data_IF_563548013609
#
_entry.id   IF_563548013609
#
_cell.length_a   1.000
_cell.length_b   1.000
_cell.length_c   1.000
_cell.angle_alpha   90.00
_cell.angle_beta   90.00
_cell.angle_gamma   90.00
#
_symmetry.space_group_name_H-M   'P 1'
#
loop_
_entity.id
_entity.type
_entity.pdbx_description
1 polymer ?
#
# COMPACT_ATOMS: atom_id res chain seq x y z
N UNK A 1 -27.93 -8.45 25.24
CA UNK A 1 -28.69 -7.46 23.84
C UNK A 1 -28.67 -8.34 22.62
N UNK A 2 -30.05 -8.74 21.90
CA UNK A 2 -30.29 -9.12 21.22
C UNK A 2 -29.07 -9.01 20.01
N UNK A 3 -28.62 -9.52 19.07
CA UNK A 3 -27.94 -9.17 18.13
C UNK A 3 -28.64 -8.10 16.94
N UNK A 4 -28.00 -7.31 16.48
CA UNK A 4 -28.59 -6.20 15.56
C UNK A 4 -29.67 -6.85 14.32
N UNK A 5 -28.87 -8.37 13.73
CA UNK A 5 -29.55 -9.11 13.00
C UNK A 5 -30.87 -9.73 13.25
N UNK A 6 -31.06 -9.37 15.03
CA UNK A 6 -32.46 -10.04 15.67
C UNK A 6 -33.15 -9.41 16.13
N UNK A 7 -33.31 -7.67 15.81
CA UNK A 7 -33.78 -7.09 16.05
C UNK A 7 -35.14 -6.78 15.18
N UNK A 8 -36.42 -5.80 15.57
CA UNK A 8 -37.18 -5.41 14.73
C UNK A 8 -36.95 -4.11 14.09
N UNK A 9 -37.33 -3.52 13.56
CA UNK A 9 -36.82 -2.15 13.28
C UNK A 9 -37.31 -0.87 14.50
N UNK A 10 -38.46 -1.04 14.75
CA UNK A 10 -38.38 -0.07 15.63
C UNK A 10 -37.34 -0.48 17.26
N UNK A 11 -37.28 -1.66 17.23
CA UNK A 11 -36.01 -1.74 18.41
C UNK A 11 -35.00 -0.97 17.75
N UNK A 12 -34.43 -1.41 16.22
CA UNK A 12 -33.52 -0.91 16.04
C UNK A 12 -32.95 0.40 16.15
N UNK A 13 -34.10 1.46 15.75
CA UNK A 13 -34.62 2.65 16.02
C UNK A 13 -34.39 3.47 17.13
N UNK A 14 -34.98 2.28 18.36
CA UNK A 14 -34.53 3.10 19.30
C UNK A 14 -33.32 2.77 20.08
N UNK A 15 -32.56 1.50 20.06
CA UNK A 15 -30.68 1.67 19.67
C UNK A 15 -30.06 2.37 19.17
N UNK A 16 -30.07 2.92 17.83
CA UNK A 16 -29.59 3.96 17.22
C UNK A 16 -29.88 5.38 18.24
N UNK A 17 -30.93 5.84 18.18
CA UNK A 17 -31.30 7.15 18.91
C UNK A 17 -30.48 6.82 20.39
N UNK A 18 -30.37 5.88 20.89
CA UNK A 18 -29.78 5.79 22.27
C UNK A 18 -28.65 5.66 22.13
N UNK A 19 -27.49 4.90 21.22
CA UNK A 19 -26.30 4.99 20.91
C UNK A 19 -25.82 6.24 20.62
N UNK A 20 -26.48 7.31 19.47
CA UNK A 20 -26.91 8.21 19.15
C UNK A 20 -26.25 9.55 20.29
N UNK A 21 -27.29 9.34 21.33
CA UNK A 21 -27.02 10.86 21.96
C UNK A 21 -25.90 9.65 22.88
N UNK A 22 -25.43 8.73 23.57
CA UNK A 22 -24.46 8.42 24.29
C UNK A 22 -22.99 8.48 23.85
N UNK A 23 -23.04 8.43 22.12
CA UNK A 23 -22.06 9.54 21.17
C UNK A 23 -21.86 10.50 21.59
N UNK A 24 -23.23 11.25 21.27
CA UNK A 24 -22.93 12.69 21.45
C UNK A 24 -22.66 13.43 22.69
N UNK A 25 -23.25 12.34 24.15
CA UNK A 25 -22.71 13.41 25.66
C UNK A 25 -20.89 12.42 25.57
N UNK A 26 -20.71 11.44 25.41
CA UNK A 26 -19.09 11.10 25.29
C UNK A 26 -18.44 12.46 24.35
N UNK A 27 -18.54 12.75 23.28
CA UNK A 27 -17.99 13.92 22.15
C UNK A 27 -17.93 15.30 23.19
N UNK A 28 -19.17 15.51 24.16
CA UNK A 28 -19.29 16.73 24.85
C UNK A 28 -18.49 16.64 25.99
N UNK A 29 -18.43 15.91 26.77
CA UNK A 29 -18.16 15.25 28.03
C UNK A 29 -16.46 15.19 28.28
N UNK A 30 -16.59 14.57 27.76
CA UNK A 30 -15.13 13.21 28.33
C UNK A 30 -14.23 12.56 26.99
N UNK A 31 -14.61 13.20 25.68
CA UNK A 31 -13.65 13.55 24.48
C UNK A 31 -12.50 14.19 24.53
N UNK A 32 -11.23 13.94 23.95
CA UNK A 32 -10.23 14.90 23.97
C UNK A 32 -10.20 15.71 22.31
N UNK A 33 -9.70 16.73 22.37
CA UNK A 33 -9.66 17.85 21.57
C UNK A 33 -9.43 16.88 20.32
N UNK A 34 -8.16 16.49 20.02
CA UNK A 34 -7.74 15.72 18.96
C UNK A 34 -9.35 14.56 18.55
N UNK A 35 -9.86 13.69 19.86
CA UNK A 35 -11.17 12.96 19.15
C UNK A 35 -12.58 13.89 18.57
N UNK A 36 -12.53 15.31 18.84
CA UNK A 36 -13.11 16.20 18.36
C UNK A 36 -12.95 16.63 17.02
N UNK A 37 -11.64 16.79 16.78
CA UNK A 37 -11.45 17.27 15.14
C UNK A 37 -11.65 16.12 14.61
N UNK A 38 -11.22 14.87 14.80
CA UNK A 38 -11.24 13.42 13.88
C UNK A 38 -12.97 14.00 13.83
N UNK A 39 -13.79 13.83 14.54
CA UNK A 39 -15.06 13.80 14.49
C UNK A 39 -15.79 14.72 13.41
N UNK A 40 -15.23 16.30 13.97
CA UNK A 40 -15.70 17.41 12.85
C UNK A 40 -14.84 17.00 11.72
N UNK A 41 -13.84 16.79 11.31
CA UNK A 41 -13.72 16.19 9.62
C UNK A 41 -14.42 15.03 9.49
N UNK A 42 -15.10 14.24 10.14
CA UNK A 42 -15.80 13.26 9.12
C UNK A 42 -17.73 13.45 9.39
N UNK A 43 -17.77 14.51 10.22
CA UNK A 43 -18.65 15.08 9.58
C UNK A 43 -19.09 16.10 8.43
N UNK A 44 -17.73 16.82 8.21
CA UNK A 44 -17.95 18.01 7.38
C UNK A 44 -17.32 16.79 5.85
N UNK A 45 -17.01 16.03 5.83
CA UNK A 45 -16.46 14.65 5.01
C UNK A 45 -18.26 14.62 4.52
N UNK A 46 -19.02 13.76 5.42
CA UNK A 46 -20.20 13.39 4.88
C UNK A 46 -20.79 14.69 4.15
N UNK A 47 -21.12 16.04 4.95
CA UNK A 47 -22.11 16.85 4.68
C UNK A 47 -20.96 17.42 3.00
N UNK A 48 -20.23 17.05 2.46
CA UNK A 48 -19.58 17.38 1.11
C UNK A 48 -20.15 16.32 0.63
N UNK A 49 -20.46 14.92 0.57
CA UNK A 49 -20.74 13.95 0.14
C UNK A 49 -22.15 13.95 -0.11
N UNK A 50 -22.59 14.36 0.69
CA UNK A 50 -24.35 15.03 0.78
C UNK A 50 -24.70 15.74 -0.23
N UNK A 51 -23.47 16.93 -0.59
CA UNK A 51 -23.96 17.70 -1.61
C UNK A 51 -23.44 17.35 -2.80
N UNK A 52 -21.99 16.49 -3.22
CA UNK A 52 -22.69 15.60 -3.89
C UNK A 52 -23.58 14.88 -4.79
N UNK A 53 -23.85 14.23 -3.80
CA UNK A 53 -25.44 13.48 -4.15
C UNK A 53 -26.68 14.12 -4.39
N UNK A 54 -27.02 15.45 -3.89
CA UNK A 54 -27.52 16.48 -3.90
C UNK A 54 -27.30 17.05 -5.25
N UNK A 55 -26.41 17.10 -5.89
CA UNK A 55 -26.12 18.07 -6.95
C UNK A 55 -26.22 17.33 -8.84
N UNK A 56 -26.02 15.78 -8.20
CA UNK A 56 -26.30 14.87 -9.19
C UNK A 56 -24.58 14.95 -9.77
N UNK A 57 -23.52 15.54 -9.58
CA UNK A 57 -22.37 14.94 -9.76
C UNK A 57 -21.83 13.78 -9.21
N UNK A 58 -22.10 13.51 -8.59
CA UNK A 58 -21.81 11.90 -7.74
C UNK A 58 -22.55 11.21 -8.55
N UNK A 59 -23.56 10.82 -9.32
CA UNK A 59 -24.10 10.18 -10.49
C UNK A 59 -23.60 10.23 -11.74
N UNK A 60 -22.55 11.07 -12.08
CA UNK A 60 -22.26 11.47 -13.59
C UNK A 60 -21.38 10.70 -13.87
N UNK A 61 -21.69 9.94 -14.93
CA UNK A 61 -21.03 9.14 -16.12
C UNK A 61 -19.71 9.69 -16.42
N UNK A 62 -18.37 9.35 -15.96
CA UNK A 62 -17.24 9.67 -16.88
C UNK A 62 -16.39 9.08 -17.60
N UNK A 63 -16.02 9.35 -18.98
CA UNK A 63 -15.20 8.41 -19.74
C UNK A 63 -13.75 7.28 -19.10
N UNK A 64 -14.05 6.58 -19.76
CA UNK A 64 -13.21 5.45 -19.10
C UNK A 64 -11.98 5.02 -19.91
N UNK A 65 -11.77 5.91 -21.16
CA UNK A 65 -10.65 5.76 -22.24
C UNK A 65 -9.59 5.44 -21.75
N UNK A 66 -9.27 5.82 -20.26
CA UNK A 66 -7.60 6.09 -19.96
C UNK A 66 -7.40 4.41 -19.50
N UNK A 67 -8.64 3.53 -19.29
CA UNK A 67 -7.87 2.13 -19.17
C UNK A 67 -7.49 1.49 -20.52
N UNK A 68 -7.00 0.21 -19.96
CA UNK A 68 -6.30 -0.70 -21.03
C UNK A 68 -7.90 -1.54 -21.53
N UNK A 69 -7.99 -1.75 -22.60
CA UNK A 69 -8.64 -2.80 -23.39
C UNK A 69 -8.19 -3.86 -24.21
N UNK A 70 -7.00 -4.50 -23.29
CA UNK A 70 -5.84 -4.96 -23.85
C UNK A 70 -6.48 -6.72 -23.42
N UNK A 71 -6.59 -7.94 -24.82
CA UNK A 71 -6.51 -9.02 -24.21
C UNK A 71 -5.16 -9.64 -22.99
N UNK A 72 -5.20 -10.58 -22.54
CA UNK A 72 -4.41 -11.42 -21.69
C UNK A 72 -3.10 -11.54 -22.64
N UNK A 73 -3.05 -11.69 -24.18
CA UNK A 73 -2.19 -11.91 -25.02
C UNK A 73 -1.65 -10.80 -25.41
N UNK A 74 -2.27 -9.36 -25.71
CA UNK A 74 -1.91 -7.98 -25.80
C UNK A 74 -0.98 -7.82 -24.62
N UNK A 75 -1.16 -7.93 -23.45
CA UNK A 75 -0.62 -7.70 -22.37
C UNK A 75 0.37 -8.41 -21.75
N UNK A 76 0.19 -9.37 -22.40
CA UNK A 76 1.84 -10.36 -22.13
C UNK A 76 2.92 -9.81 -23.39
N UNK A 77 2.68 -9.73 -24.24
CA UNK A 77 2.67 -9.08 -25.73
C UNK A 77 4.05 -7.59 -24.81
N UNK A 78 2.61 -6.85 -24.42
CA UNK A 78 3.83 -5.44 -24.07
C UNK A 78 4.49 -5.46 -22.90
N UNK A 79 4.29 -6.84 -22.48
CA UNK A 79 5.18 -7.00 -21.19
C UNK A 79 6.40 -7.63 -21.52
N UNK A 80 6.45 -8.18 -22.71
CA UNK A 80 7.62 -8.68 -23.23
C UNK A 80 8.48 -7.48 -24.06
N UNK A 81 7.38 -6.97 -24.50
CA UNK A 81 8.37 -5.53 -25.24
C UNK A 81 9.09 -5.17 -24.16
N UNK A 82 8.05 -4.11 -22.94
CA UNK A 82 9.17 -3.38 -22.05
C UNK A 82 9.70 -3.84 -21.46
N UNK A 83 9.91 -5.53 -21.43
CA UNK A 83 11.49 -6.53 -21.08
C UNK A 83 12.40 -6.24 -22.00
N UNK A 84 12.30 -6.29 -23.20
CA UNK A 84 12.70 -6.72 -23.89
C UNK A 84 13.48 -8.42 -24.22
N UNK A 85 12.58 -9.11 -23.74
CA UNK A 85 13.12 -10.29 -24.10
C UNK A 85 11.28 -11.58 -24.08
N UNK A 86 11.27 -12.52 -24.13
CA UNK A 86 10.23 -13.47 -24.15
C UNK A 86 9.84 -13.96 -22.46
N UNK A 87 8.79 -14.50 -22.70
CA UNK A 87 8.76 -15.37 -21.15
C UNK A 87 8.65 -16.69 -21.41
N UNK A 88 9.40 -17.05 -20.03
CA UNK A 88 9.28 -19.03 -19.95
C UNK A 88 8.36 -18.78 -19.15
N UNK A 89 8.27 -20.25 -19.06
CA UNK A 89 7.30 -21.06 -17.72
C UNK A 89 7.57 -20.91 -16.45
N UNK A 90 7.19 -20.58 -15.39
CA UNK A 90 7.75 -20.80 -14.00
C UNK A 90 7.59 -22.33 -13.82
N UNK A 91 8.48 -22.78 -12.90
CA UNK A 91 8.55 -23.94 -12.43
C UNK A 91 6.82 -24.18 -11.46
N UNK A 92 6.22 -25.49 -11.71
CA UNK A 92 5.02 -25.76 -11.04
C UNK A 92 5.36 -24.80 -9.29
N UNK A 93 4.35 -24.30 -8.90
CA UNK A 93 4.40 -23.77 -7.40
C UNK A 93 3.69 -25.12 -6.70
N UNK A 94 4.48 -25.50 -5.46
CA UNK A 94 4.05 -26.76 -4.95
C UNK A 94 2.85 -26.21 -3.61
N UNK A 95 3.38 -25.00 -3.48
CA UNK A 95 2.63 -24.64 -2.47
C UNK A 95 0.49 -24.21 -3.10
N UNK A 96 -0.45 -24.19 -1.80
CA UNK A 96 -1.88 -23.51 -2.59
C UNK A 96 -1.69 -22.49 -2.58
N UNK A 97 -2.40 -21.75 -3.82
CA UNK A 97 -2.88 -20.46 -3.83
C UNK A 97 -4.07 -19.87 -3.53
N UNK A 98 -4.07 -18.45 -2.82
CA UNK A 98 -4.79 -17.70 -2.12
C UNK A 98 -6.57 -17.74 -3.38
N UNK A 99 -7.71 -17.88 -2.81
CA UNK A 99 -8.61 -17.38 -3.46
C UNK A 99 -8.55 -15.69 -4.46
N UNK A 100 -8.67 -15.31 -5.83
CA UNK A 100 -8.60 -14.11 -5.95
C UNK A 100 -9.64 -13.75 -5.54
N UNK A 101 -10.76 -13.45 -4.75
CA UNK A 101 -11.96 -12.95 -4.42
C UNK A 101 -12.47 -13.04 -3.04
N UNK A 102 -11.61 -13.14 -1.92
CA UNK A 102 -11.32 -13.54 -0.68
C UNK A 102 -11.33 -12.21 -0.21
N UNK A 103 -12.78 -11.34 0.41
CA UNK A 103 -12.44 -10.32 0.73
C UNK A 103 -12.94 -10.70 2.81
N UNK A 104 -12.87 -11.49 2.99
CA UNK A 104 -12.68 -11.53 4.70
C UNK A 104 -12.29 -10.97 5.55
N UNK A 105 -11.06 -10.56 4.85
CA UNK A 105 -9.87 -9.53 5.92
C UNK A 105 -9.99 -8.47 6.46
N UNK A 106 -9.12 -7.91 6.80
CA UNK A 106 -8.55 -6.42 7.47
C UNK A 106 -7.17 -6.25 6.38
N UNK A 107 -7.19 -5.25 5.49
CA UNK A 107 -6.67 -4.78 5.12
C UNK A 107 -5.20 -3.73 5.55
N UNK A 108 -4.05 -3.93 4.93
CA UNK A 108 -3.37 -2.99 5.12
C UNK A 108 -3.18 -2.11 4.31
N UNK A 109 -2.88 -0.43 4.87
CA UNK A 109 -2.96 0.43 4.07
C UNK A 109 -2.25 0.80 2.63
N UNK A 110 -2.12 0.15 1.42
CA UNK A 110 -1.65 0.39 0.28
C UNK A 110 -1.50 2.09 -0.09
N UNK A 111 -0.35 2.23 -0.64
CA UNK A 111 -0.47 3.96 -1.38
C UNK A 111 -1.09 3.44 -2.89
N UNK A 112 -2.04 4.40 -3.05
CA UNK A 112 -3.44 4.43 -4.26
C UNK A 112 -3.63 6.00 -4.59
N UNK A 113 -3.15 5.86 -5.80
CA UNK A 113 -3.37 7.35 -7.16
C UNK A 113 -4.64 7.24 -7.95
N UNK A 114 -5.16 5.96 -7.54
CA UNK A 114 -6.40 5.32 -9.00
C UNK A 114 -5.98 5.00 -9.95
N UNK A 115 -4.77 5.33 -10.52
CA UNK A 115 -3.82 4.28 -11.61
C UNK A 115 -3.01 2.89 -11.30
N UNK A 116 -2.34 3.53 -10.06
CA UNK A 116 -1.20 2.57 -9.41
C UNK A 116 -1.80 2.29 -8.08
N UNK A 117 -1.68 0.77 -7.76
CA UNK A 117 -1.43 0.24 -5.97
C UNK A 117 -0.19 0.11 -6.03
N UNK A 118 0.50 0.90 -5.03
CA UNK A 118 1.85 0.75 -4.74
C UNK A 118 1.66 0.04 -3.31
N UNK A 119 2.97 -1.35 -3.09
CA UNK A 119 2.98 -2.39 -2.07
C UNK A 119 3.78 -2.70 -1.71
N UNK A 120 4.60 -2.17 -0.44
CA UNK A 120 5.92 -2.63 -0.21
C UNK A 120 6.29 -4.38 -0.21
N UNK A 121 7.45 -4.26 -0.90
CA UNK A 121 8.17 -5.77 -0.42
C UNK A 121 8.38 -6.12 0.94
N UNK A 122 8.19 -7.33 1.04
CA UNK A 122 9.01 -8.34 2.23
C UNK A 122 10.01 -9.18 1.62
N UNK A 123 11.11 -9.41 2.71
CA UNK A 123 12.17 -8.39 2.91
C UNK A 123 12.26 -7.19 1.92
N UNK A 124 11.71 -6.15 2.63
CA UNK A 124 12.47 -4.87 1.26
C UNK A 124 13.44 -4.75 1.38
N UNK A 125 14.53 -3.62 0.78
CA UNK A 125 15.38 -2.80 0.68
C UNK A 125 15.25 -1.90 2.17
N UNK A 126 14.21 -1.34 2.48
CA UNK A 126 13.98 -0.58 3.77
C UNK A 126 14.58 -1.54 5.33
N UNK A 127 14.83 -2.90 4.72
CA UNK A 127 15.15 -3.54 5.86
C UNK A 127 17.07 -3.57 5.74
N UNK A 128 17.63 -2.86 4.75
CA UNK A 128 18.41 -2.41 4.77
C UNK A 128 19.12 -0.86 5.85
N UNK A 129 17.44 0.11 5.83
CA UNK A 129 17.26 1.07 6.91
C UNK A 129 17.66 0.88 8.45
N UNK A 130 16.77 -0.05 8.50
CA UNK A 130 16.42 -1.41 10.07
C UNK A 130 17.98 -1.41 10.56
N UNK A 131 18.75 -2.06 9.58
CA UNK A 131 20.30 -2.55 9.96
C UNK A 131 20.87 -1.83 10.33
N UNK A 132 20.84 -0.70 9.39
CA UNK A 132 21.59 0.56 9.43
C UNK A 132 21.46 1.28 10.40
N UNK A 133 20.42 1.49 10.61
CA UNK A 133 19.92 2.16 12.13
C UNK A 133 20.23 1.92 13.42
N UNK A 134 20.23 0.66 13.55
CA UNK A 134 21.11 -0.31 14.73
C UNK A 134 22.25 -0.21 14.98
N UNK A 135 22.98 -0.75 13.54
CA UNK A 135 24.46 -1.16 13.46
C UNK A 135 25.22 0.37 13.32
N UNK A 136 25.01 1.20 12.85
CA UNK A 136 25.42 2.65 12.59
C UNK A 136 25.82 3.48 13.62
N UNK A 137 24.77 3.22 14.85
CA UNK A 137 25.13 3.99 16.32
C UNK A 137 25.97 3.05 17.59
N UNK A 138 25.41 2.04 16.96
CA UNK A 138 26.90 0.67 18.04
C UNK A 138 27.92 1.42 17.38
N UNK A 139 28.61 0.98 16.28
CA UNK A 139 29.91 0.91 15.68
C UNK A 139 30.14 2.58 16.28
N UNK A 140 29.35 3.57 15.93
CA UNK A 140 29.92 4.45 16.29
C UNK A 140 30.19 5.03 17.63
N UNK A 141 29.52 4.11 18.58
CA UNK A 141 30.12 4.18 19.79
C UNK A 141 31.08 3.58 20.05
N UNK A 142 31.28 2.31 19.44
CA UNK A 142 32.79 1.69 19.38
C UNK A 142 33.74 2.36 18.76
N UNK A 143 33.90 3.11 18.08
CA UNK A 143 34.51 3.74 16.95
C UNK A 143 35.11 5.24 17.81
N UNK A 144 34.56 5.62 18.88
CA UNK A 144 34.33 6.69 19.69
C UNK A 144 35.17 6.25 20.56
N UNK A 145 34.74 5.26 21.62
CA UNK A 145 36.04 4.37 22.51
C UNK A 145 36.93 4.04 22.33
N UNK A 146 37.17 3.52 21.10
CA UNK A 146 38.81 3.55 20.22
C UNK A 146 39.46 4.45 20.49
N UNK A 147 38.99 5.19 19.94
CA UNK A 147 39.48 6.89 19.66
C UNK A 147 39.89 7.44 20.88
N UNK A 148 39.19 7.03 21.97
CA UNK A 148 39.22 8.09 23.10
C UNK A 148 40.76 6.87 24.08
N UNK A 149 40.62 5.40 23.89
CA UNK A 149 41.35 4.64 24.56
C UNK A 149 42.80 4.11 24.07
N UNK A 150 42.72 4.51 22.55
CA UNK A 150 44.25 4.45 21.85
C UNK A 150 44.91 5.41 21.00
N UNK A 151 46.32 6.26 21.63
CA UNK A 151 46.34 7.03 20.98
C UNK A 151 47.23 7.00 19.96
N UNK A 152 47.57 5.62 19.27
CA UNK A 152 47.22 5.15 17.56
C UNK A 152 46.63 5.34 16.58
N UNK A 153 45.13 5.84 17.73
CA UNK A 153 44.19 5.31 16.61
C UNK A 153 44.19 6.78 15.69
N UNK A 154 44.24 7.02 14.05
CA UNK A 154 43.94 8.17 13.41
C UNK A 154 42.32 8.74 14.07
N UNK A 155 42.73 10.14 13.68
CA UNK A 155 40.85 11.24 14.08
C UNK A 155 40.21 10.99 13.21
N UNK A 156 40.56 10.47 12.51
CA UNK A 156 39.32 9.91 11.47
C UNK A 156 38.31 9.24 12.05
N UNK A 157 38.86 8.21 12.84
CA UNK A 157 37.68 7.39 13.66
C UNK A 157 36.60 7.83 14.42
N UNK A 158 37.26 9.09 15.21
CA UNK A 158 36.07 9.85 16.24
C UNK A 158 35.33 10.50 15.42
N UNK A 159 35.93 10.92 13.75
CA UNK A 159 34.83 12.06 13.12
C UNK A 159 33.55 10.84 12.31
N UNK A 160 33.96 9.47 11.92
CA UNK A 160 33.08 8.34 11.58
C UNK A 160 32.39 8.04 12.88
N UNK A 161 33.11 8.07 13.78
CA UNK A 161 31.96 7.94 15.32
C UNK A 161 30.86 8.90 15.58
N UNK A 162 31.29 10.03 15.49
CA UNK A 162 30.73 11.06 15.23
C UNK A 162 29.32 10.83 14.48
N UNK A 163 30.08 10.80 13.21
CA UNK A 163 29.05 11.13 11.95
C UNK A 163 27.82 10.10 11.90
N UNK A 164 28.58 8.74 12.28
CA UNK A 164 27.65 7.62 12.33
C UNK A 164 26.25 7.45 13.29
N UNK A 165 26.41 8.45 14.31
CA UNK A 165 25.20 8.70 15.77
C UNK A 165 24.75 10.08 15.60
N UNK A 166 25.08 10.89 14.48
CA UNK A 166 23.98 12.24 14.01
C UNK A 166 24.14 12.04 13.25
N UNK A 167 24.41 12.18 11.79
CA UNK A 167 23.61 12.85 10.84
C UNK A 167 23.92 11.17 9.57
N UNK A 168 24.13 9.98 10.06
CA UNK A 168 23.90 8.71 9.30
C UNK A 168 22.61 8.64 9.89
N UNK A 169 21.63 8.74 11.07
CA UNK A 169 20.25 8.48 11.01
C UNK A 169 19.74 9.20 9.82
N UNK A 170 19.68 10.34 9.97
CA UNK A 170 19.02 11.53 9.02
C UNK A 170 19.33 10.59 7.35
N UNK A 171 20.84 10.49 6.99
CA UNK A 171 21.06 10.29 5.35
C UNK A 171 20.43 8.73 5.33
N UNK A 172 20.10 7.67 6.29
CA UNK A 172 19.34 6.91 6.06
C UNK A 172 17.99 6.95 6.34
N UNK A 173 17.34 7.86 6.98
CA UNK A 173 15.95 8.15 7.08
C UNK A 173 15.78 8.46 5.60
N UNK A 174 15.98 9.51 4.96
CA UNK A 174 16.08 10.00 3.45
C UNK A 174 16.28 8.90 2.43
N UNK A 175 17.24 8.01 2.52
CA UNK A 175 17.34 6.81 1.63
C UNK A 175 16.48 6.24 1.62
N UNK A 176 16.08 5.51 3.02
CA UNK A 176 15.17 4.50 3.25
C UNK A 176 13.82 5.13 2.18
N UNK A 177 13.35 6.18 2.34
CA UNK A 177 12.33 6.77 2.25
C UNK A 177 12.24 6.61 0.72
N UNK A 178 13.21 6.93 -0.11
CA UNK A 178 14.06 7.17 -1.23
C UNK A 178 13.48 5.30 -1.92
N UNK A 179 14.22 4.72 -1.58
CA UNK A 179 13.98 3.40 -1.70
C UNK A 179 12.78 2.15 -1.58
N UNK A 180 11.76 3.18 -0.74
CA UNK A 180 10.74 2.56 -0.57
C UNK A 180 9.40 2.50 -1.48
N UNK A 181 10.45 3.66 -2.47
CA UNK A 181 9.45 4.25 -4.00
C UNK A 181 9.89 3.23 -5.00
N UNK A 182 11.16 3.06 -5.11
CA UNK A 182 11.90 1.67 -6.02
C UNK A 182 11.27 0.51 -5.50
N UNK A 183 11.83 -0.28 -4.32
CA UNK A 183 10.88 -1.35 -3.86
C UNK A 183 9.95 -2.06 -3.67
N UNK A 184 8.55 -0.91 -3.98
CA UNK A 184 7.85 -1.07 -4.52
C UNK A 184 7.24 -2.17 -5.37
N UNK A 185 6.18 -3.33 -4.92
CA UNK A 185 5.26 -3.90 -6.38
C UNK A 185 3.94 -2.39 -6.71
N UNK A 186 4.47 -2.56 -8.14
CA UNK A 186 3.02 -1.55 -8.61
C UNK A 186 1.97 -2.16 -9.68
N UNK A 187 1.38 -1.91 -8.76
CA UNK A 187 -0.39 -2.93 -9.98
C UNK A 187 -0.89 -1.38 -10.83
N UNK A 188 -0.61 -1.64 -12.16
CA UNK A 188 -1.11 -0.25 -12.87
C UNK A 188 -3.05 -0.92 -13.79
N UNK A 189 -3.65 -0.66 -13.17
CA UNK A 189 -4.57 -0.84 -14.02
C UNK A 189 -4.72 -0.14 -15.04
N UNK A 190 -4.13 0.64 -15.31
CA UNK A 190 -4.14 1.69 -17.09
C UNK A 190 -3.65 0.70 -18.30
N UNK A 191 -2.96 -0.51 -17.45
CA UNK A 191 -2.04 -1.45 -18.44
C UNK A 191 -2.22 -2.85 -18.18
N UNK A 192 -2.86 -2.83 -17.19
CA UNK A 192 -3.05 -4.30 -16.83
C UNK A 192 -1.62 -5.01 -16.09
N UNK A 193 -0.61 -4.39 -16.42
CA UNK A 193 0.52 -4.94 -15.48
C UNK A 193 0.94 -4.73 -14.59
N UNK A 194 1.39 -5.81 -14.04
CA UNK A 194 2.65 -5.27 -12.35
C UNK A 194 3.83 -5.17 -12.88
N UNK A 195 4.20 -4.40 -12.12
CA UNK A 195 5.85 -3.96 -12.13
C UNK A 195 6.94 -4.90 -10.94
N UNK A 196 7.28 -5.64 -10.84
CA UNK A 196 8.46 -5.75 -9.94
C UNK A 196 9.37 -5.40 -9.21
N UNK A 197 9.08 -5.52 -7.93
CA UNK A 197 9.92 -4.76 -7.30
C UNK A 197 11.16 -4.90 -7.68
N UNK A 198 12.54 -3.82 -7.64
CA UNK A 198 14.23 -4.27 -7.60
C UNK A 198 14.40 -5.39 -6.29
N UNK A 199 15.50 -5.69 -6.77
CA UNK A 199 16.02 -6.82 -5.57
C UNK A 199 17.50 -6.59 -5.86
N UNK A 200 18.30 -7.13 -4.96
CA UNK A 200 19.86 -6.84 -5.24
C UNK A 200 20.63 -7.68 -5.96
N UNK A 201 19.25 -8.73 -6.86
CA UNK A 201 20.08 -9.43 -8.18
C UNK A 201 19.31 -9.32 -9.06
N UNK A 202 17.85 -8.72 -8.90
CA UNK A 202 17.14 -8.70 -10.03
C UNK A 202 16.51 -7.25 -10.44
N UNK A 203 16.79 -6.69 -11.54
CA UNK A 203 15.85 -5.53 -12.48
C UNK A 203 14.43 -5.87 -12.23
N UNK A 204 13.87 -4.59 -11.83
CA UNK A 204 12.21 -4.79 -11.93
C UNK A 204 11.48 -5.25 -13.47
N UNK A 205 10.85 -6.17 -13.52
CA UNK A 205 10.13 -6.59 -14.89
C UNK A 205 8.87 -6.32 -14.59
N UNK A 206 7.96 -5.87 -16.26
CA UNK A 206 5.83 -5.96 -15.99
C UNK A 206 5.84 -7.70 -16.32
N UNK A 207 4.89 -8.22 -15.51
CA UNK A 207 4.03 -9.12 -16.33
C UNK A 207 2.58 -9.22 -15.71
N UNK A 208 1.74 -9.53 -16.60
CA UNK A 208 0.55 -9.48 -16.48
C UNK A 208 -0.33 -10.09 -15.45
N UNK A 209 -1.30 -9.56 -14.58
CA UNK A 209 -1.72 -9.51 -13.43
C UNK A 209 -2.19 -11.06 -13.26
N UNK A 210 -2.58 -11.95 -14.54
CA UNK A 210 -2.83 -13.14 -14.36
C UNK A 210 -2.10 -14.20 -14.35
N UNK A 211 -0.81 -13.85 -14.16
CA UNK A 211 0.78 -14.74 -14.10
C UNK A 211 0.98 -14.53 -12.52
N UNK A 212 0.87 -13.62 -11.82
CA UNK A 212 0.94 -13.62 -10.63
C UNK A 212 -0.32 -14.28 -9.65
N UNK A 213 0.24 -15.25 -8.89
CA UNK A 213 -1.09 -16.08 -7.84
C UNK A 213 -0.21 -15.41 -6.26
N UNK A 214 -1.08 -15.12 -5.70
CA UNK A 214 -0.80 -14.93 -3.71
C UNK A 214 -0.78 -16.79 -3.10
N UNK A 215 0.76 -16.97 -2.31
CA UNK A 215 0.77 -17.87 -1.32
C UNK A 215 0.58 -17.74 -0.23
N UNK A 216 -0.69 -18.22 0.32
CA UNK A 216 -0.62 -18.27 1.78
C UNK A 216 0.51 -18.57 2.51
N UNK A 217 1.20 -18.12 3.18
CA UNK A 217 2.73 -18.51 3.97
C UNK A 217 1.86 -18.72 5.80
N UNK A 218 2.86 -19.54 6.14
CA UNK A 218 2.42 -19.34 8.19
C UNK A 218 2.03 -18.29 8.53
N UNK A 219 1.44 -18.53 9.82
CA UNK A 219 0.79 -17.31 10.64
C UNK A 219 2.18 -16.89 11.19
N UNK A 220 2.27 -15.85 11.78
CA UNK A 220 3.85 -15.50 12.26
C UNK A 220 3.18 -14.83 13.59
N UNK A 221 3.28 -15.55 15.06
CA UNK A 221 3.35 -14.77 16.29
C UNK A 221 4.47 -14.17 16.92
N UNK A 222 4.06 -12.59 17.45
CA UNK A 222 4.33 -11.94 18.17
C UNK A 222 5.48 -12.86 19.21
N UNK A 223 6.57 -12.64 19.27
CA UNK A 223 6.88 -12.93 20.28
C UNK A 223 6.17 -13.46 22.25
N UNK A 224 5.26 -12.68 22.26
CA UNK A 224 4.04 -12.38 23.39
C UNK A 224 2.78 -12.85 22.91
N UNK A 225 2.76 -13.34 21.94
CA UNK A 225 1.12 -14.33 21.44
C UNK A 225 0.53 -13.68 21.52
N UNK A 226 0.27 -11.81 21.85
CA UNK A 226 -1.01 -11.11 21.72
C UNK A 226 -1.22 -10.25 20.36
N UNK A 227 -0.08 -10.84 19.05
CA UNK A 227 -0.76 -10.29 18.06
C UNK A 227 -0.17 -11.62 16.89
N UNK A 228 -0.76 -11.98 16.04
CA UNK A 228 -0.71 -12.67 14.84
C UNK A 228 -0.52 -11.81 13.33
N UNK A 229 0.40 -12.52 12.36
CA UNK A 229 0.57 -12.25 11.38
C UNK A 229 0.26 -13.04 9.93
N UNK A 230 -0.32 -13.23 9.26
CA UNK A 230 -0.29 -14.17 7.84
C UNK A 230 0.52 -13.82 7.09
N UNK A 231 1.69 -14.85 6.87
CA UNK A 231 2.72 -14.04 6.01
C UNK A 231 2.40 -14.67 4.31
N UNK A 232 2.88 -14.24 3.32
CA UNK A 232 2.82 -14.65 2.13
C UNK A 232 3.98 -14.21 1.21
N UNK A 233 3.53 -14.83 0.04
CA UNK A 233 3.93 -14.16 -1.05
C UNK A 233 3.63 -14.25 -2.62
N UNK A 234 3.86 -13.12 -3.64
CA UNK A 234 3.26 -13.42 -5.13
C UNK A 234 4.42 -14.73 -5.73
N UNK A 235 4.12 -15.20 -6.23
CA UNK A 235 4.42 -16.25 -6.81
C UNK A 235 4.03 -15.84 -7.98
N UNK A 236 4.84 -16.11 -9.69
CA UNK A 236 4.91 -15.85 -10.57
C UNK A 236 4.54 -17.00 -11.43
N UNK A 237 3.88 -17.21 -12.12
CA UNK A 237 3.76 -18.24 -13.50
C UNK A 237 4.94 -18.00 -14.51
N UNK A 238 5.19 -16.85 -14.93
CA UNK A 238 5.80 -16.63 -15.63
C UNK A 238 6.96 -15.49 -15.56
N UNK A 239 8.18 -15.97 -16.36
CA UNK A 239 9.03 -14.92 -15.99
C UNK A 239 10.10 -14.73 -17.15
N UNK A 240 10.58 -13.60 -17.06
CA UNK A 240 11.42 -13.25 -18.42
C UNK A 240 12.98 -14.07 -18.72
N UNK A 241 12.88 -14.37 -20.05
CA UNK A 241 13.42 -15.63 -20.48
C UNK A 241 14.85 -15.75 -19.98
N UNK A 242 15.91 -14.08 -20.01
CA UNK A 242 17.24 -13.97 -19.22
C UNK A 242 17.23 -13.94 -17.91
N UNK A 243 16.04 -14.27 -16.74
CA UNK A 243 16.16 -14.39 -15.56
C UNK A 243 16.07 -15.51 -15.15
N UNK A 244 17.24 -15.78 -13.78
CA UNK A 244 17.80 -16.95 -13.21
C UNK A 244 17.62 -17.05 -11.89
N UNK A 245 17.23 -16.11 -10.91
CA UNK A 245 16.17 -16.25 -9.49
C UNK A 245 14.99 -16.47 -9.67
N UNK A 246 14.34 -16.71 -8.47
CA UNK A 246 13.37 -17.40 -8.10
C UNK A 246 12.17 -16.75 -8.41
N UNK A 247 10.77 -17.63 -8.52
CA UNK A 247 9.56 -16.75 -8.86
C UNK A 247 8.47 -16.33 -7.79
N UNK A 248 9.63 -15.63 -6.23
CA UNK A 248 8.78 -15.64 -5.49
C UNK A 248 8.99 -14.08 -4.82
N UNK A 249 8.25 -13.37 -4.36
CA UNK A 249 7.99 -11.79 -4.18
C UNK A 249 6.94 -11.45 -3.23
N UNK A 250 7.83 -11.80 -2.03
CA UNK A 250 7.47 -11.47 -0.48
C UNK A 250 6.63 -9.92 -0.42
N UNK A 251 5.70 -9.86 0.36
CA UNK A 251 4.90 -8.60 0.53
C UNK A 251 4.82 -8.11 1.73
N UNK A 252 5.14 -6.95 2.32
CA UNK A 252 5.06 -6.26 3.36
C UNK A 252 4.14 -5.78 3.97
N UNK A 253 3.99 -5.94 5.51
CA UNK A 253 3.05 -6.65 6.43
C UNK A 253 2.17 -8.39 6.09
N UNK A 254 3.13 -9.06 5.30
CA UNK A 254 2.46 -10.22 5.31
C UNK A 254 1.95 -10.42 4.04
N UNK A 255 1.08 -9.55 3.84
CA UNK A 255 -0.40 -9.88 3.34
C UNK A 255 -1.33 -10.80 3.75
N UNK A 256 -2.50 -10.51 3.65
CA UNK A 256 -3.17 -10.98 3.55
C UNK A 256 -4.22 -11.81 2.38
N UNK A 257 -4.97 -13.12 2.14
CA UNK A 257 -5.89 -13.04 1.26
C UNK A 257 -6.85 -12.02 0.79
N UNK A 258 -7.31 -11.21 1.71
CA UNK A 258 -8.14 -9.75 1.55
C UNK A 258 -7.18 -8.55 0.68
N UNK A 259 -6.19 -8.32 0.88
CA UNK A 259 -5.18 -7.82 0.56
C UNK A 259 -5.00 -8.31 -1.06
N UNK A 260 -4.33 -9.71 -1.35
CA UNK A 260 -4.60 -9.79 -2.77
C UNK A 260 -5.67 -9.66 -3.35
N UNK A 261 -6.94 -9.94 -2.51
CA UNK A 261 -8.12 -9.57 -3.48
C UNK A 261 -8.74 -8.78 -3.34
N UNK A 262 -8.21 -7.37 -3.04
CA UNK A 262 -8.39 -5.86 -2.92
C UNK A 262 -7.63 -5.42 -4.14
N UNK A 263 -6.34 -6.15 -4.72
CA UNK A 263 -5.46 -5.95 -5.68
C UNK A 263 -5.62 -6.34 -6.81
N UNK A 264 -6.58 -7.71 -6.93
CA UNK A 264 -7.35 -7.91 -8.02
C UNK A 264 -8.65 -7.13 -8.51
N UNK A 265 -9.26 -6.65 -7.56
CA UNK A 265 -10.58 -5.96 -7.90
C UNK A 265 -9.86 -4.68 -8.28
N UNK A 266 -9.05 -3.86 -7.48
CA UNK A 266 -8.02 -3.04 -8.51
C UNK A 266 -7.92 -2.87 -10.10
N UNK A 267 -7.01 -3.85 -10.39
CA UNK A 267 -7.06 -4.17 -11.42
C UNK A 267 -7.87 -4.62 -12.71
N UNK A 268 -9.47 -5.15 -12.00
CA UNK A 268 -9.90 -5.80 -12.91
C UNK A 268 -10.70 -3.85 -13.65
N UNK A 269 -10.82 -4.19 -14.63
CA UNK A 269 -11.17 -2.43 -15.09
C UNK A 269 -12.48 -3.13 -15.77
N UNK A 270 -13.50 -3.74 -15.52
CA UNK A 270 -14.81 -4.23 -15.53
C UNK A 270 -15.97 -3.83 -14.07
N UNK A 271 -14.89 -3.30 -13.30
CA UNK A 271 -15.66 -2.85 -12.23
C UNK A 271 -14.60 -1.34 -11.84
N UNK A 272 -15.72 -0.66 -10.77
CA UNK A 272 -14.47 0.28 -9.97
C UNK A 272 -13.96 0.03 -9.40
N UNK A 273 -13.05 0.99 -9.06
CA UNK A 273 -12.21 1.23 -8.21
C UNK A 273 -13.28 1.01 -6.69
N UNK A 274 -12.68 -0.35 -5.59
CA UNK A 274 -13.55 -0.20 -3.95
C UNK A 274 -12.98 1.09 -3.77
N UNK A 275 -13.94 1.36 -2.79
CA UNK A 275 -14.33 2.79 -1.93
C UNK A 275 -12.83 2.44 -0.81
N UNK A 276 -12.66 1.00 -0.80
CA UNK A 276 -11.17 0.52 0.01
C UNK A 276 -9.86 1.85 -0.66
N UNK A 277 -10.24 1.90 -1.04
CA UNK A 277 -8.89 2.97 -2.17
C UNK A 277 -9.05 4.94 -2.27
N UNK A 278 -10.45 4.72 -1.54
CA UNK A 278 -10.68 5.84 -2.37
C UNK A 278 -9.81 6.94 -1.08
N UNK A 279 -10.18 6.90 0.33
CA UNK A 279 -8.50 7.21 1.15
C UNK A 279 -7.78 7.66 1.08
N UNK A 280 -6.69 6.55 0.46
CA UNK A 280 -5.16 6.45 -0.08
C UNK A 280 -5.34 7.30 -1.27
N UNK A 281 -6.85 7.56 -2.38
CA UNK A 281 -6.39 8.40 -3.24
C UNK A 281 -6.49 9.95 -3.34
N UNK A 282 -7.20 10.33 -2.18
CA UNK A 282 -7.86 11.29 -1.64
C UNK A 282 -6.42 11.96 -1.21
N UNK A 283 -5.86 11.35 0.24
CA UNK A 283 -4.57 11.69 0.07
C UNK A 283 -3.49 11.68 -0.33
N UNK A 284 -3.58 11.36 -1.69
CA UNK A 284 -2.44 11.10 -2.50
C UNK A 284 -2.86 12.15 -3.82
N UNK A 285 -4.09 12.53 -3.95
CA UNK A 285 -4.38 13.90 -4.54
C UNK A 285 -4.29 15.51 -3.97
N UNK A 286 -4.56 14.80 -2.47
CA UNK A 286 -4.19 15.96 -1.39
C UNK A 286 -2.92 16.98 -1.86
N UNK A 287 -1.66 15.85 -2.19
CA UNK A 287 -0.70 16.22 -1.66
C UNK A 287 0.08 16.25 -3.14
N UNK A 288 -0.71 16.21 -4.34
CA UNK A 288 -0.23 16.27 -5.33
C UNK A 288 0.82 14.93 -6.07
N UNK A 289 0.75 14.22 -4.97
CA UNK A 289 1.37 13.15 -5.28
C UNK A 289 0.75 11.77 -6.03
N UNK A 290 1.99 11.07 -7.09
CA UNK A 290 1.29 9.27 -7.14
C UNK A 290 1.25 8.28 -6.05
N UNK A 291 1.20 6.93 -6.51
CA UNK A 291 0.82 6.28 -5.83
C UNK A 291 2.95 6.07 -5.27
N UNK A 292 3.60 6.47 -5.70
CA UNK A 292 5.13 6.70 -5.59
C UNK A 292 5.48 7.31 -4.84
N UNK A 293 4.93 8.67 -4.49
CA UNK A 293 5.11 9.90 -3.73
C UNK A 293 6.51 10.65 -4.41
N UNK A 294 6.86 10.16 -6.03
CA UNK A 294 8.13 10.89 -6.94
C UNK A 294 7.56 11.51 -8.11
N UNK A 295 6.31 11.59 -8.18
CA UNK A 295 5.69 12.78 -9.41
C UNK A 295 4.39 13.03 -9.12
N UNK A 296 3.68 14.33 -9.76
CA UNK A 296 2.46 14.48 -9.45
C UNK A 296 1.28 13.59 -9.78
N UNK A 297 0.26 13.94 -9.33
CA UNK A 297 -1.18 12.80 -9.06
C UNK A 297 -1.49 12.53 -10.53
N UNK A 298 -1.67 11.51 -10.99
CA UNK A 298 -2.41 11.41 -12.37
C UNK A 298 -3.19 11.96 -12.73
N UNK A 299 -3.26 12.87 -14.00
CA UNK A 299 -3.98 13.79 -14.67
C UNK A 299 -5.36 13.32 -14.91
N UNK A 300 -5.09 12.29 -15.37
CA UNK A 300 -6.70 11.45 -15.55
C UNK A 300 -7.58 10.91 -14.70
N UNK A 301 -7.05 10.94 -13.45
CA UNK A 301 -7.55 10.83 -12.13
C UNK A 301 -8.76 11.81 -11.23
N UNK A 302 -7.84 12.91 -11.94
CA UNK A 302 -8.26 14.62 -11.21
C UNK A 302 -9.65 14.54 -11.02
N UNK A 303 -10.28 14.11 -12.58
CA UNK A 303 -11.97 14.44 -12.85
C UNK A 303 -12.89 13.80 -11.96
N UNK A 304 -12.54 12.96 -11.28
CA UNK A 304 -13.08 12.15 -10.02
C UNK A 304 -12.89 12.81 -8.25
N UNK A 305 -12.04 14.19 -8.81
CA UNK A 305 -12.11 14.34 -7.48
C UNK A 305 -12.70 15.66 -7.69
N UNK A 306 -13.15 16.59 -6.17
CA UNK A 306 -13.70 18.09 -6.12
C UNK A 306 -11.85 18.48 -6.17
N UNK A 307 -11.75 19.40 -6.43
CA UNK A 307 -10.65 20.34 -6.76
C UNK A 307 -10.36 21.62 -5.97
N UNK A 308 -11.36 22.16 -4.50
CA UNK A 308 -11.55 22.39 -3.56
C UNK A 308 -11.43 21.68 -2.49
N UNK A 309 -12.29 20.39 -1.91
CA UNK A 309 -12.03 19.73 -0.31
C UNK A 309 -11.35 18.30 -0.90
N UNK A 310 -10.84 18.31 -2.21
CA UNK A 310 -9.62 17.07 -2.45
C UNK A 310 -10.51 15.44 -2.12
N UNK A 311 -11.52 15.71 -2.37
CA UNK A 311 -12.85 14.46 -1.64
C UNK A 311 -13.39 13.88 -3.15
N UNK A 312 -13.47 12.63 -3.06
CA UNK A 312 -13.66 11.93 -4.47
C UNK A 312 -15.42 12.27 -4.15
N UNK A 313 -16.01 12.88 -5.23
CA UNK A 313 -16.84 13.34 -5.40
C UNK A 313 -17.88 12.33 -6.85
N UNK A 314 -17.69 11.20 -6.99
CA UNK A 314 -18.10 10.43 -7.87
C UNK A 314 -18.07 8.83 -7.12
N UNK A 315 -19.76 8.20 -7.51
CA UNK A 315 -20.26 7.06 -7.17
C UNK A 315 -19.24 5.98 -7.76
N UNK A 316 -18.45 6.00 -8.90
CA UNK A 316 -17.84 4.92 -9.32
C UNK A 316 -16.48 5.87 -10.08
N UNK A 317 -15.23 5.27 -9.57
CA UNK A 317 -14.37 5.41 -9.68
C UNK A 317 -13.51 4.61 -10.67
N UNK A 318 -13.26 5.25 -12.15
CA UNK A 318 -12.83 4.21 -13.04
C UNK A 318 -11.80 4.35 -13.51
#
# INVERSE_FOLDING_TARGET
MKKIEDMTQAELDKYLKERAKERERYYREEATEEEKKVREEIREYVDRESKYLISGIYFEELPKDHLHNLSYKERLAKAEELNGCKFKDAKSCKDRFAPRDDFSGVSYPSQCDGRVVSVPRSPGLWSLRLHGLVLGPIIGICLLGVSMTDDSMPAWHSWLGLFLLTAFPLIMYKIGNAIRIVDAIEFNRHTGLVRTPYTLFRKPFYIPIEDLEYVVGPEVKNMRGSASMQTGYLSCRKYPEHYWFGNRIGIAGGGDAHDWSQMNRFMDITQPIDEYYHRAMEYTFKKNRNAHGNGPFPEVMKKYFDADDCQVNRMEVW
#
